data_IF_087030300051
#
_entry.id   IF_087030300051
#
_cell.length_a   1.000
_cell.length_b   1.000
_cell.length_c   1.000
_cell.angle_alpha   90.00
_cell.angle_beta   90.00
_cell.angle_gamma   90.00
#
_symmetry.space_group_name_H-M   'P 1'
#
loop_
_entity.id
_entity.type
_entity.pdbx_description
1 polymer ?
#
# COMPACT_ATOMS: atom_id res chain seq x y z
N UNK A 1 4.35 7.74 -4.69
CA UNK A 1 3.62 7.12 -3.53
C UNK A 1 4.35 8.70 -3.30
N UNK A 2 3.28 9.39 -1.95
CA UNK A 2 3.72 10.88 -1.31
C UNK A 2 3.30 10.36 0.16
N UNK A 3 3.90 11.05 0.86
CA UNK A 3 3.89 10.84 2.54
C UNK A 3 3.63 12.31 2.97
N UNK A 4 2.25 12.51 3.69
CA UNK A 4 2.62 14.08 4.35
C UNK A 4 2.48 13.42 6.09
N UNK A 5 3.39 14.39 6.88
CA UNK A 5 3.18 13.76 8.17
C UNK A 5 2.89 15.50 8.67
N UNK A 6 2.48 15.30 10.23
CA UNK A 6 2.58 16.22 10.72
C UNK A 6 3.03 15.64 12.34
N UNK A 7 3.47 16.66 12.77
CA UNK A 7 4.15 16.67 14.25
C UNK A 7 4.82 15.03 14.64
N UNK A 8 5.73 14.46 13.36
CA UNK A 8 6.53 13.59 14.42
C UNK A 8 8.02 13.43 14.86
N UNK A 9 7.76 13.52 16.01
CA UNK A 9 9.24 13.82 16.61
C UNK A 9 9.35 15.36 16.53
N UNK A 10 10.75 15.47 15.68
CA UNK A 10 11.16 16.79 15.58
C UNK A 10 10.61 17.08 14.32
N UNK A 11 10.14 16.56 13.46
CA UNK A 11 9.17 17.05 12.08
C UNK A 11 7.98 17.31 12.66
N UNK A 12 7.76 19.15 12.53
CA UNK A 12 6.44 19.76 12.43
C UNK A 12 6.10 19.63 11.32
N UNK A 13 6.13 19.50 10.27
CA UNK A 13 5.78 18.88 9.07
C UNK A 13 6.87 19.05 7.89
N UNK A 14 5.99 17.60 6.65
CA UNK A 14 6.58 17.59 5.82
C UNK A 14 6.14 16.50 4.88
N UNK A 15 6.29 17.02 3.88
CA UNK A 15 6.29 16.03 2.27
C UNK A 15 7.08 15.20 1.31
N UNK A 16 7.22 14.33 1.64
CA UNK A 16 7.97 13.03 0.96
C UNK A 16 7.54 13.06 -0.15
N UNK A 17 8.09 12.68 -1.36
CA UNK A 17 7.79 12.20 -2.97
C UNK A 17 8.79 10.73 -2.63
N UNK A 18 8.05 9.63 -2.51
CA UNK A 18 8.80 8.58 -3.00
C UNK A 18 8.86 7.99 -4.56
N UNK A 19 8.10 8.78 -5.48
CA UNK A 19 8.80 8.15 -6.68
C UNK A 19 9.69 8.83 -7.39
N UNK A 20 10.65 9.83 -6.67
CA UNK A 20 11.78 10.59 -6.98
C UNK A 20 12.72 9.74 -6.83
N UNK A 21 13.82 9.20 -8.16
CA UNK A 21 14.92 8.53 -7.99
C UNK A 21 15.71 8.75 -6.99
N UNK A 22 16.70 9.97 -6.54
CA UNK A 22 17.00 10.25 -5.70
C UNK A 22 16.40 11.43 -4.61
N UNK A 23 16.82 10.88 -3.34
CA UNK A 23 16.11 11.91 -1.93
C UNK A 23 17.58 12.33 -1.49
N UNK A 24 17.63 13.53 -1.42
CA UNK A 24 18.77 14.16 -0.27
C UNK A 24 18.05 14.68 0.94
N UNK A 25 18.37 14.29 2.54
CA UNK A 25 18.00 14.62 3.51
C UNK A 25 19.12 15.11 4.42
N UNK A 26 18.98 16.36 3.87
CA UNK A 26 20.15 18.10 4.47
C UNK A 26 19.97 18.67 5.72
N UNK A 27 20.55 19.26 6.17
CA UNK A 27 20.06 20.44 7.30
C UNK A 27 21.03 19.64 8.67
N UNK A 28 20.64 20.70 9.95
CA UNK A 28 21.28 20.68 10.81
C UNK A 28 21.45 19.52 11.54
N UNK A 29 22.45 19.09 12.60
CA UNK A 29 21.90 17.98 13.34
C UNK A 29 20.81 17.66 14.26
N UNK A 30 20.36 16.19 14.33
CA UNK A 30 19.30 16.34 14.71
C UNK A 30 17.69 17.38 14.95
N UNK A 31 17.75 17.82 13.58
CA UNK A 31 16.74 18.62 13.07
C UNK A 31 15.68 17.95 12.08
N UNK A 32 15.14 16.39 12.28
CA UNK A 32 14.19 15.46 11.87
C UNK A 32 15.19 14.84 10.99
N UNK A 33 16.46 14.73 10.09
CA UNK A 33 16.97 13.81 9.12
C UNK A 33 16.75 11.93 9.64
N UNK A 34 16.87 11.66 10.58
CA UNK A 34 17.06 10.39 11.38
C UNK A 34 15.51 10.30 10.94
N UNK A 35 14.28 10.78 11.92
CA UNK A 35 12.66 10.46 11.65
C UNK A 35 12.12 10.54 10.67
N UNK A 36 12.59 10.89 9.23
CA UNK A 36 12.27 11.11 8.04
C UNK A 36 13.26 9.96 7.70
N UNK A 37 13.96 9.65 7.62
CA UNK A 37 15.15 8.58 7.72
C UNK A 37 14.21 6.94 7.83
N UNK A 38 14.02 6.73 9.15
CA UNK A 38 13.07 5.52 10.36
C UNK A 38 11.98 5.09 9.23
N UNK A 39 10.97 6.76 9.19
CA UNK A 39 9.87 6.63 8.72
C UNK A 39 10.09 6.04 7.04
N UNK A 40 10.40 6.51 5.95
CA UNK A 40 10.66 5.81 4.94
C UNK A 40 11.26 3.93 5.05
N UNK A 41 12.23 3.88 5.92
CA UNK A 41 12.44 2.50 6.11
C UNK A 41 11.23 2.04 7.14
N UNK A 42 10.33 2.72 7.63
CA UNK A 42 9.24 1.80 7.86
C UNK A 42 8.65 1.72 6.92
N UNK A 43 7.71 2.36 6.26
CA UNK A 43 6.85 2.17 5.06
C UNK A 43 7.44 1.05 4.35
N UNK A 44 8.60 0.86 4.20
CA UNK A 44 8.98 -0.13 3.11
C UNK A 44 8.94 -1.53 3.72
N UNK A 45 9.66 -1.52 4.85
CA UNK A 45 9.27 -2.75 5.71
C UNK A 45 7.66 -2.91 5.94
N UNK A 46 6.89 -2.36 6.27
CA UNK A 46 5.11 -2.84 6.50
C UNK A 46 5.07 -2.95 5.00
N UNK A 47 5.16 -2.03 3.88
CA UNK A 47 4.13 -2.56 2.67
C UNK A 47 5.13 -4.04 2.43
N UNK A 48 5.66 -4.73 2.72
CA UNK A 48 6.20 -6.16 2.44
C UNK A 48 5.06 -7.40 2.97
N UNK A 49 4.96 -6.40 4.25
CA UNK A 49 4.21 -7.25 4.87
C UNK A 49 2.70 -6.81 4.81
N UNK A 50 1.96 -5.82 4.00
CA UNK A 50 0.95 -5.71 4.15
C UNK A 50 -0.14 -6.88 3.59
N UNK A 51 -1.20 -7.47 4.55
CA UNK A 51 -1.88 -8.56 3.78
C UNK A 51 -3.38 -7.66 3.81
N UNK A 52 -3.57 -7.03 2.34
CA UNK A 52 -4.74 -6.91 1.72
C UNK A 52 -5.72 -7.85 1.32
N UNK A 53 -6.41 -7.61 2.38
CA UNK A 53 -7.93 -8.68 1.90
C UNK A 53 -8.77 -8.01 2.80
N UNK A 54 -9.78 -6.97 2.31
CA UNK A 54 -10.85 -7.05 3.05
C UNK A 54 -11.92 -6.91 1.38
N UNK A 55 -12.10 -8.54 0.72
CA UNK A 55 -13.07 -8.16 -0.31
C UNK A 55 -14.69 -7.94 -0.17
N UNK A 56 -14.58 -6.86 0.21
CA UNK A 56 -16.47 -6.41 -0.04
C UNK A 56 -17.01 -6.68 -1.86
N UNK A 57 -17.32 -7.70 -1.49
CA UNK A 57 -17.75 -8.85 -3.04
C UNK A 57 -19.12 -9.24 -2.60
N UNK A 58 -19.92 -9.25 -3.25
CA UNK A 58 -21.51 -10.17 -3.04
C UNK A 58 -21.02 -11.59 -2.69
N UNK A 59 -20.47 -12.21 -1.47
CA UNK A 59 -20.30 -13.28 -1.36
C UNK A 59 -21.78 -14.50 -1.51
N UNK A 60 -22.85 -13.59 -2.02
CA UNK A 60 -23.82 -14.63 -2.68
C UNK A 60 -23.37 -15.35 -4.30
N UNK A 61 -22.89 -14.83 -5.07
CA UNK A 61 -22.28 -15.27 -6.27
C UNK A 61 -21.27 -16.16 -5.91
N UNK A 62 -20.43 -16.32 -4.51
CA UNK A 62 -19.41 -16.85 -4.02
C UNK A 62 -19.84 -18.20 -3.91
N UNK A 63 -21.61 -18.05 -3.27
CA UNK A 63 -22.22 -19.84 -2.94
C UNK A 63 -22.79 -20.15 -4.38
N UNK A 64 -22.83 -19.67 -5.58
CA UNK A 64 -23.56 -20.34 -6.93
C UNK A 64 -22.76 -20.56 -8.13
N UNK A 65 -21.38 -19.87 -7.67
CA UNK A 65 -20.56 -19.77 -8.87
C UNK A 65 -19.21 -20.91 -8.43
N UNK A 66 -18.89 -20.63 -7.47
CA UNK A 66 -18.19 -21.47 -6.02
C UNK A 66 -16.45 -20.97 -6.58
N UNK A 67 -16.40 -20.22 -7.50
CA UNK A 67 -15.48 -19.24 -8.03
C UNK A 67 -15.65 -17.75 -8.05
N UNK A 68 -14.85 -17.03 -7.40
CA UNK A 68 -15.06 -15.43 -8.17
C UNK A 68 -13.74 -15.13 -8.87
N UNK A 69 -13.45 -14.31 -10.01
CA UNK A 69 -12.71 -14.22 -10.49
C UNK A 69 -12.82 -12.63 -10.23
N UNK A 70 -11.38 -12.22 -9.35
CA UNK A 70 -11.09 -10.24 -9.61
C UNK A 70 -9.80 -10.06 -10.57
N UNK A 71 -10.41 -8.94 -11.26
CA UNK A 71 -9.56 -8.54 -12.26
C UNK A 71 -8.80 -7.44 -11.20
N UNK A 72 -7.45 -7.40 -10.88
CA UNK A 72 -6.21 -6.54 -9.91
C UNK A 72 -6.33 -5.50 -10.19
N UNK A 73 -6.58 -4.76 -11.60
CA UNK A 73 -6.56 -3.75 -12.20
C UNK A 73 -7.48 -2.87 -11.26
N UNK A 74 -9.02 -3.13 -12.10
CA UNK A 74 -10.36 -2.50 -11.52
C UNK A 74 -10.31 -2.78 -10.22
N UNK A 75 -9.96 -3.48 -9.45
CA UNK A 75 -10.03 -3.80 -7.78
C UNK A 75 -9.13 -2.59 -7.29
N UNK A 76 -8.22 -2.32 -7.80
CA UNK A 76 -6.79 -1.04 -6.95
C UNK A 76 -7.80 0.03 -7.34
N UNK A 77 -8.49 0.07 -8.57
CA UNK A 77 -8.94 1.45 -8.96
C UNK A 77 -10.28 1.96 -8.06
N UNK A 78 -10.82 0.64 -8.05
CA UNK A 78 -11.96 1.31 -7.00
C UNK A 78 -11.70 1.46 -5.61
N UNK A 79 -10.54 1.59 -5.47
CA UNK A 79 -10.51 1.01 -3.83
C UNK A 79 -9.19 1.66 -3.34
N UNK A 80 -8.41 2.51 -4.42
CA UNK A 80 -7.53 3.70 -3.77
C UNK A 80 -7.46 4.15 -2.63
N UNK A 81 -8.42 4.78 -2.38
CA UNK A 81 -8.97 5.87 -1.51
C UNK A 81 -8.74 4.55 0.12
N UNK A 82 -9.36 3.71 0.21
CA UNK A 82 -9.55 2.50 0.97
C UNK A 82 -7.87 2.01 1.35
N UNK A 83 -7.20 1.69 0.24
CA UNK A 83 -5.58 1.30 0.10
C UNK A 83 -5.06 2.69 0.89
N UNK A 84 -5.16 3.55 0.63
CA UNK A 84 -4.34 4.75 0.97
C UNK A 84 -4.56 5.08 2.15
N UNK A 85 -6.24 4.82 2.89
CA UNK A 85 -6.38 4.84 4.67
C UNK A 85 -6.22 4.20 5.10
N UNK A 86 -5.40 2.51 4.39
CA UNK A 86 -5.21 1.17 5.18
C UNK A 86 -3.96 1.45 5.16
N UNK A 87 -2.76 2.25 4.03
CA UNK A 87 -1.86 2.13 4.61
C UNK A 87 -1.43 3.16 5.37
N UNK A 88 -2.07 4.35 5.55
CA UNK A 88 -1.71 5.58 6.55
C UNK A 88 -2.27 5.08 7.98
N UNK A 89 -2.89 3.79 8.02
CA UNK A 89 -3.36 3.80 9.43
C UNK A 89 -2.53 2.81 10.19
N UNK A 90 -1.84 2.04 8.91
CA UNK A 90 -0.98 0.65 9.09
C UNK A 90 0.01 1.30 9.84
N UNK A 91 0.85 2.23 8.78
CA UNK A 91 1.88 3.24 9.06
C UNK A 91 1.92 4.40 11.04
N UNK A 92 0.65 4.62 10.95
CA UNK A 92 0.79 5.64 12.53
C UNK A 92 0.36 4.55 13.28
N UNK A 93 -0.29 3.33 13.78
CA UNK A 93 -0.37 2.46 14.20
C UNK A 93 1.41 1.33 14.63
N UNK A 94 2.36 1.35 13.24
CA UNK A 94 3.40 1.07 13.61
C UNK A 94 4.52 1.90 14.02
N UNK A 95 4.56 3.32 14.12
CA UNK A 95 5.35 4.29 14.57
C UNK A 95 6.41 3.71 15.83
N UNK A 96 5.45 3.36 17.04
CA UNK A 96 6.55 3.18 18.06
C UNK A 96 7.12 1.88 18.06
N UNK A 97 6.85 0.61 16.86
CA UNK A 97 7.61 0.09 16.74
C UNK A 97 8.86 0.10 15.73
N UNK A 98 8.64 0.93 14.60
CA UNK A 98 9.26 1.40 13.59
C UNK A 98 10.56 2.11 14.28
N UNK A 99 10.17 3.18 15.48
CA UNK A 99 11.19 4.18 16.29
C UNK A 99 11.69 3.44 17.34
N UNK A 100 11.20 2.63 18.08
CA UNK A 100 11.63 1.54 18.77
C UNK A 100 11.30 2.52 20.22
N UNK A 101 10.11 3.26 20.44
CA UNK A 101 9.81 4.24 20.83
C UNK A 101 8.58 4.35 21.80
N UNK A 102 8.14 5.14 22.84
CA UNK A 102 6.74 4.82 23.22
C UNK A 102 5.78 5.47 22.56
N UNK A 103 4.52 4.75 22.27
CA UNK A 103 3.42 5.03 22.17
C UNK A 103 2.80 6.57 22.24
N UNK A 104 3.11 6.71 23.17
CA UNK A 104 2.91 8.45 23.65
C UNK A 104 3.40 9.48 23.33
N UNK A 105 4.26 9.09 22.68
CA UNK A 105 5.57 10.03 21.46
C UNK A 105 4.62 10.47 20.11
N UNK A 106 3.94 9.87 19.79
CA UNK A 106 3.50 9.80 18.44
C UNK A 106 1.80 10.31 18.52
N UNK A 107 1.11 10.52 19.95
CA UNK A 107 -0.80 10.54 19.98
C UNK A 107 -1.04 11.97 19.38
N UNK A 108 -0.24 13.26 18.94
CA UNK A 108 -0.65 13.99 18.34
C UNK A 108 -0.04 13.79 16.70
N UNK A 109 0.82 12.90 16.58
CA UNK A 109 1.38 12.47 14.82
C UNK A 109 0.48 12.44 14.11
N UNK A 110 -0.02 13.00 12.54
CA UNK A 110 -0.40 12.34 11.81
C UNK A 110 0.03 12.09 10.48
N UNK A 111 -0.35 11.04 9.52
CA UNK A 111 0.33 10.51 8.23
C UNK A 111 -0.71 10.53 6.98
N UNK A 112 -0.90 10.72 6.36
CA UNK A 112 -1.28 10.78 4.79
C UNK A 112 -0.37 10.24 4.29
N UNK A 113 -0.82 8.59 3.14
CA UNK A 113 0.07 8.68 2.09
C UNK A 113 -1.10 8.22 1.23
N UNK A 114 -0.62 9.01 -0.15
CA UNK A 114 -1.24 8.55 -1.49
C UNK A 114 0.08 8.10 -2.16
N UNK A 115 -0.84 7.04 -2.94
CA UNK A 115 -0.30 6.09 -3.76
C UNK A 115 -1.31 6.79 -5.42
N UNK A 116 -0.50 7.16 -6.34
CA UNK A 116 -1.36 7.19 -7.64
C UNK A 116 -1.43 6.06 -8.18
N UNK A 117 -3.21 6.05 -8.72
CA UNK A 117 -3.55 4.71 -9.49
C UNK A 117 -2.88 4.22 -10.61
N UNK A 118 -2.40 5.53 -11.47
CA UNK A 118 -1.91 5.42 -13.13
C UNK A 118 -0.38 4.98 -12.61
N UNK A 119 0.71 5.12 -11.31
CA UNK A 119 1.53 4.30 -11.12
C UNK A 119 1.64 3.26 -10.62
N UNK A 120 0.67 2.75 -10.20
CA UNK A 120 0.59 1.06 -9.73
C UNK A 120 0.19 0.59 -10.86
N UNK A 121 -0.94 0.43 -11.28
CA UNK A 121 -1.35 0.29 -12.74
C UNK A 121 0.10 -0.32 -13.66
N UNK A 122 1.01 0.75 -13.72
CA UNK A 122 2.12 0.42 -15.05
C UNK A 122 2.92 -0.34 -14.32
N UNK A 123 3.55 -0.33 -12.95
CA UNK A 123 4.00 -1.66 -12.25
C UNK A 123 3.29 -3.11 -12.56
N UNK A 124 2.05 -2.78 -12.07
CA UNK A 124 1.09 -3.87 -12.04
C UNK A 124 0.48 -4.31 -13.47
N UNK A 125 1.40 -3.71 -14.59
CA UNK A 125 1.30 -3.86 -15.54
C UNK A 125 2.57 -5.01 -16.60
N UNK A 126 3.63 -4.36 -15.67
CA UNK A 126 4.70 -4.93 -15.89
C UNK A 126 5.41 -6.22 -15.49
N UNK A 127 4.02 -6.64 -14.53
CA UNK A 127 4.19 -7.79 -14.00
C UNK A 127 3.83 -9.15 -14.42
N UNK A 128 4.24 -9.82 -15.14
CA UNK A 128 4.18 -11.13 -16.10
C UNK A 128 3.20 -11.77 -16.03
N UNK A 129 3.00 -12.03 -15.22
CA UNK A 129 1.70 -12.70 -13.92
C UNK A 129 1.50 -12.62 -12.70
N UNK A 130 0.18 -11.83 -12.53
CA UNK A 130 -0.91 -12.30 -10.74
C UNK A 130 -1.76 -13.34 -11.39
N UNK A 131 -1.11 -14.50 -10.86
CA UNK A 131 -2.46 -15.35 -10.51
C UNK A 131 -2.21 -15.85 -8.59
N UNK A 132 -2.90 -15.45 -8.18
CA UNK A 132 -3.47 -16.16 -6.60
C UNK A 132 -4.00 -16.51 -6.26
N UNK A 133 -4.38 -17.86 -6.22
CA UNK A 133 -5.92 -19.16 -5.50
C UNK A 133 -5.67 -18.61 -4.19
N UNK A 134 -7.08 -18.35 -3.75
CA UNK A 134 -7.54 -19.09 -1.94
C UNK A 134 -8.37 -19.76 -1.56
N UNK A 135 -8.30 -21.08 -1.69
CA UNK A 135 -9.28 -21.99 -1.18
C UNK A 135 -10.18 -21.45 0.07
N UNK A 136 -11.12 -21.64 0.17
CA UNK A 136 -12.25 -21.24 0.84
C UNK A 136 -12.96 -22.45 1.25
N UNK A 137 -12.43 -23.55 1.63
CA UNK A 137 -13.06 -24.70 1.65
C UNK A 137 -12.99 -25.87 0.92
N UNK A 138 -13.22 -26.87 0.68
CA UNK A 138 -13.53 -28.19 -0.48
C UNK A 138 -14.07 -27.91 -1.96
N UNK A 139 -15.25 -26.82 -1.82
CA UNK A 139 -15.46 -26.69 -3.80
C UNK A 139 -15.32 -25.15 -3.71
N UNK A 140 -15.18 -24.48 -3.13
CA UNK A 140 -14.83 -22.44 -3.04
C UNK A 140 -13.24 -22.00 -2.99
N UNK A 141 -13.04 -21.28 -4.65
CA UNK A 141 -11.91 -20.59 -3.92
C UNK A 141 -12.21 -18.89 -5.01
N UNK A 142 -11.37 -18.41 -4.56
CA UNK A 142 -10.88 -16.62 -4.59
C UNK A 142 -9.85 -16.72 -5.57
N UNK A 143 -9.74 -16.43 -7.30
CA UNK A 143 -8.86 -16.28 -8.01
C UNK A 143 -8.85 -14.58 -8.29
N UNK A 144 -7.42 -14.30 -7.49
CA UNK A 144 -6.82 -13.22 -8.45
C UNK A 144 -6.40 -13.11 -9.50
N UNK A 145 -6.44 -12.44 -10.35
CA UNK A 145 -6.26 -12.63 -12.08
C UNK A 145 -5.69 -11.46 -12.32
N UNK A 146 -4.93 -11.33 -13.22
CA UNK A 146 -4.84 -10.09 -14.33
C UNK A 146 -5.16 -10.60 -15.56
N UNK A 147 -5.62 -10.14 -16.31
CA UNK A 147 -6.19 -10.08 -17.89
C UNK A 147 -5.01 -10.21 -18.70
N UNK A 148 -4.89 -11.49 -19.43
CA UNK A 148 -3.97 -11.36 -20.19
C UNK A 148 -4.13 -9.82 -21.15
N UNK A 149 -3.24 -9.70 -21.71
CA UNK A 149 -3.40 -9.09 -22.46
C UNK A 149 -3.64 -10.04 -23.92
N UNK A 150 -4.95 -9.53 -24.69
CA UNK A 150 -4.63 -10.85 -25.67
C UNK A 150 -3.81 -9.60 -26.76
N UNK A 151 -2.92 -10.34 -27.03
CA UNK A 151 -2.04 -10.11 -28.25
C UNK A 151 -3.05 -10.25 -29.15
N UNK A 152 -3.38 -9.05 -29.88
CA UNK A 152 -3.98 -8.83 -31.12
C UNK A 152 -2.71 -8.77 -31.72
N UNK A 153 -2.50 -10.05 -31.95
CA UNK A 153 -1.39 -10.33 -33.66
C UNK A 153 -2.03 -9.93 -34.79
N UNK A 154 -2.53 -8.59 -35.08
CA UNK A 154 -2.41 -8.22 -36.55
C UNK A 154 -0.96 -7.99 -37.10
N UNK A 155 -0.72 -8.83 -38.31
CA UNK A 155 0.13 -9.03 -38.74
C UNK A 155 0.12 -7.60 -39.38
#
# INVERSE_FOLDING_TARGET
>A
MKIQIEKLGRVNQASIDLDKKFIILTGQNNSGKTWISYLIYGVFSLIENVRFVKIDGDLSKLKEEKQISINFESYILENILKINEALSKLLLENLSSIFKAEKTLFRSTTIDIAVEDIKLIKKIKNVDDIHKEISLGKDVSLIFEKEKNEVTGNI
#
